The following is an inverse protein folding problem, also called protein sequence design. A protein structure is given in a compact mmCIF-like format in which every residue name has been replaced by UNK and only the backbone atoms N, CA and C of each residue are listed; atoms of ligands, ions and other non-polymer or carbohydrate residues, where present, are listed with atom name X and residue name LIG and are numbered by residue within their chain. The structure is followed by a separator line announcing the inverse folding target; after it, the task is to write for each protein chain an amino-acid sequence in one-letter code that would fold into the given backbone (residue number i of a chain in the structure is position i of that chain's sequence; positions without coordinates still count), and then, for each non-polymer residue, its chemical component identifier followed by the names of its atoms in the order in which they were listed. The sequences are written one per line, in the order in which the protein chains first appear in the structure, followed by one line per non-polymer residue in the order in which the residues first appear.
data_IF_496524517846
#
_entry.id   IF_496524517846
#
_cell.length_a   1.000
_cell.length_b   1.000
_cell.length_c   1.000
_cell.angle_alpha   90.00
_cell.angle_beta   90.00
_cell.angle_gamma   90.00
#
_symmetry.space_group_name_H-M   'P 1'
#
loop_
_entity.id
_entity.type
_entity.pdbx_description
1 polymer ?
#
# COMPACT_ATOMS: atom_id res chain seq x y z
N UNK A 1 -15.24 9.42 82.81
CA UNK A 1 -14.53 8.57 81.66
C UNK A 1 -15.31 7.83 80.45
N UNK A 2 -15.65 8.12 79.58
CA UNK A 2 -16.52 7.75 78.66
C UNK A 2 -15.42 7.63 77.34
N UNK A 3 -15.30 6.21 77.16
CA UNK A 3 -14.47 5.47 75.92
C UNK A 3 -15.63 5.35 74.66
N UNK A 4 -15.39 6.30 73.53
CA UNK A 4 -16.04 6.50 71.90
C UNK A 4 -15.26 5.92 71.75
N UNK A 5 -15.86 4.21 71.10
CA UNK A 5 -14.93 3.65 70.39
C UNK A 5 -15.07 4.15 68.60
N UNK A 6 -14.40 4.30 68.27
CA UNK A 6 -14.39 4.83 66.76
C UNK A 6 -13.83 3.71 65.70
N UNK A 7 -15.15 3.32 65.11
CA UNK A 7 -14.72 2.17 64.31
C UNK A 7 -14.53 2.79 62.95
N UNK A 8 -13.55 2.26 62.58
CA UNK A 8 -12.65 2.54 61.27
C UNK A 8 -13.56 1.54 60.08
N UNK A 9 -14.26 1.86 58.92
CA UNK A 9 -14.79 0.66 58.41
C UNK A 9 -13.96 1.51 56.97
N UNK A 10 -12.76 0.29 56.46
CA UNK A 10 -11.98 0.98 55.23
C UNK A 10 -12.92 0.32 54.09
N UNK A 11 -13.54 1.05 53.15
CA UNK A 11 -13.93 1.14 51.72
C UNK A 11 -12.68 0.53 50.74
N UNK A 12 -13.30 -0.56 49.99
CA UNK A 12 -12.40 -1.00 48.99
C UNK A 12 -12.78 -0.02 47.93
N UNK A 13 -11.41 -0.02 47.53
CA UNK A 13 -11.27 1.24 46.20
C UNK A 13 -11.29 0.29 45.29
N UNK A 14 -12.13 0.09 44.00
CA UNK A 14 -12.50 -0.85 42.85
C UNK A 14 -11.61 -0.46 41.75
N UNK A 15 -10.54 -1.09 41.17
CA UNK A 15 -10.05 -0.57 39.98
C UNK A 15 -10.66 -0.58 38.53
N UNK A 16 -10.77 0.33 37.79
CA UNK A 16 -11.83 0.70 36.61
C UNK A 16 -10.87 -0.05 35.48
N UNK A 17 -11.97 -0.57 34.83
CA UNK A 17 -11.06 -1.90 33.64
C UNK A 17 -10.39 -0.58 32.77
N UNK A 18 -9.09 -0.82 32.06
CA UNK A 18 -8.48 -0.23 31.06
C UNK A 18 -8.70 -0.38 30.21
N UNK A 19 -10.25 0.62 29.38
CA UNK A 19 -10.70 0.16 27.59
C UNK A 19 -10.00 0.07 26.52
N UNK A 20 -9.07 -0.77 26.38
CA UNK A 20 -7.81 -0.48 25.25
C UNK A 20 -8.81 -0.43 24.04
N UNK A 21 -8.75 0.69 23.58
CA UNK A 21 -9.68 0.36 21.81
C UNK A 21 -8.56 0.06 21.03
N UNK A 22 -8.92 -0.78 20.68
CA UNK A 22 -8.65 -1.78 19.36
C UNK A 22 -8.17 -0.37 18.04
N UNK A 23 -7.38 -0.33 17.79
CA UNK A 23 -7.03 0.53 16.31
C UNK A 23 -7.56 -0.40 15.25
N UNK A 24 -8.70 0.19 14.33
CA UNK A 24 -8.98 -0.64 13.41
C UNK A 24 -7.86 -0.25 12.35
N UNK A 25 -6.55 -0.60 12.03
CA UNK A 25 -5.56 -0.80 11.01
C UNK A 25 -6.58 -0.70 9.56
N UNK A 26 -6.98 0.29 8.88
CA UNK A 26 -6.96 0.44 7.90
C UNK A 26 -6.08 -0.16 6.84
N UNK A 27 -6.47 -1.38 6.42
CA UNK A 27 -5.63 -2.37 5.64
C UNK A 27 -6.05 -1.40 4.16
N UNK A 28 -5.26 -1.00 3.65
CA UNK A 28 -4.72 -0.46 2.27
C UNK A 28 -4.25 -1.86 1.13
N UNK A 29 -6.02 -1.96 0.48
CA UNK A 29 -5.49 -2.69 -0.29
C UNK A 29 -5.06 -1.94 -1.38
N UNK A 30 -4.10 -2.07 -2.54
CA UNK A 30 -3.08 -1.37 -3.47
C UNK A 30 -3.88 -2.31 -4.72
N UNK A 31 -4.90 -2.23 -4.75
CA UNK A 31 -5.46 -2.84 -6.72
C UNK A 31 -4.79 -2.18 -7.51
N UNK A 32 -4.20 -2.90 -8.33
CA UNK A 32 -3.36 -2.03 -9.95
C UNK A 32 -4.35 -2.25 -10.34
N UNK A 33 -4.61 -1.27 -11.03
CA UNK A 33 -5.18 -1.13 -12.61
C UNK A 33 -5.34 -2.43 -13.71
N UNK A 34 -6.66 -2.36 -14.26
CA UNK A 34 -6.82 -4.01 -15.09
C UNK A 34 -5.86 -3.66 -16.63
N UNK A 35 -4.98 -3.39 -16.65
CA UNK A 35 -3.88 -3.31 -17.44
C UNK A 35 -3.28 -4.98 -18.37
N UNK A 36 -3.82 -6.00 -17.70
CA UNK A 36 -3.26 -6.85 -18.03
C UNK A 36 -4.02 -7.73 -19.35
N UNK A 37 -5.40 -7.01 -19.40
CA UNK A 37 -5.78 -7.93 -19.89
C UNK A 37 -5.33 -6.95 -21.58
N UNK A 38 -4.35 -6.16 -21.76
CA UNK A 38 -3.76 -5.72 -22.90
C UNK A 38 -2.73 -6.58 -23.23
N UNK A 39 -2.42 -6.78 -22.64
CA UNK A 39 -0.89 -7.84 -23.11
C UNK A 39 -1.77 -9.48 -22.87
N UNK A 40 -2.88 -9.84 -22.84
CA UNK A 40 -3.02 -11.12 -23.16
C UNK A 40 -3.64 -10.53 -24.41
N UNK A 41 -4.33 -9.87 -24.75
CA UNK A 41 -4.81 -9.47 -26.04
C UNK A 41 -3.79 -9.77 -27.21
N UNK A 42 -2.86 -9.07 -27.28
CA UNK A 42 -1.38 -8.61 -27.67
C UNK A 42 -0.85 -10.00 -27.92
N UNK A 43 -0.62 -10.80 -26.69
CA UNK A 43 -0.37 -12.00 -27.16
C UNK A 43 -0.80 -12.67 -28.19
N UNK A 44 -2.61 -12.64 -27.81
CA UNK A 44 -2.80 -13.65 -28.74
C UNK A 44 -3.30 -13.07 -29.97
N UNK A 45 -3.16 -12.29 -30.30
CA UNK A 45 -2.76 -11.30 -31.74
C UNK A 45 -1.09 -12.18 -32.46
N UNK A 46 0.04 -12.07 -30.99
CA UNK A 46 1.14 -12.31 -32.02
C UNK A 46 0.94 -13.93 -32.18
N UNK A 47 0.55 -14.69 -31.59
CA UNK A 47 0.05 -15.92 -31.69
C UNK A 47 -0.31 -16.31 -33.01
N UNK A 48 -1.71 -15.88 -33.15
CA UNK A 48 -2.10 -16.11 -34.62
C UNK A 48 -1.33 -15.09 -35.74
N UNK A 49 -0.62 -14.42 -35.67
CA UNK A 49 0.15 -13.73 -36.15
C UNK A 49 1.33 -14.17 -37.12
N UNK A 50 1.72 -15.34 -35.82
CA UNK A 50 2.64 -16.59 -35.91
C UNK A 50 2.38 -17.71 -36.21
N UNK A 51 1.08 -18.06 -36.22
CA UNK A 51 0.58 -19.18 -37.11
C UNK A 51 0.29 -19.13 -38.56
N UNK A 52 0.10 -17.90 -39.18
CA UNK A 52 -0.90 -17.49 -40.50
C UNK A 52 0.40 -16.40 -41.36
N UNK A 53 1.21 -15.98 -40.67
CA UNK A 53 2.11 -14.91 -41.23
C UNK A 53 3.62 -14.87 -41.51
N UNK A 54 3.93 -14.48 -42.51
CA UNK A 54 5.26 -14.77 -42.57
C UNK A 54 6.51 -14.56 -40.97
N UNK A 55 7.82 -14.92 -40.94
CA UNK A 55 8.75 -14.58 -40.12
C UNK A 55 8.61 -13.02 -39.28
N UNK A 56 8.63 -12.30 -40.71
CA UNK A 56 9.08 -10.77 -40.29
C UNK A 56 7.76 -10.11 -39.43
N UNK A 57 6.44 -10.68 -39.81
CA UNK A 57 5.36 -10.36 -39.05
C UNK A 57 5.03 -10.64 -38.00
N UNK A 58 5.39 -12.13 -37.39
CA UNK A 58 5.94 -13.06 -36.28
C UNK A 58 6.13 -11.98 -35.62
N UNK A 59 7.82 -11.80 -36.03
CA UNK A 59 8.76 -10.94 -35.26
C UNK A 59 8.16 -9.60 -34.66
N UNK A 60 7.63 -8.78 -35.85
CA UNK A 60 6.56 -7.68 -35.62
C UNK A 60 5.79 -7.66 -34.71
N UNK A 61 4.77 -8.64 -34.55
CA UNK A 61 3.72 -9.19 -33.83
C UNK A 61 4.34 -8.87 -32.14
N UNK A 62 5.45 -9.86 -32.12
CA UNK A 62 5.98 -9.59 -31.13
C UNK A 62 6.88 -8.42 -30.20
N UNK A 63 7.42 -8.13 -30.83
CA UNK A 63 7.94 -6.44 -31.01
C UNK A 63 6.80 -5.41 -29.99
N UNK A 64 5.37 -5.24 -30.30
CA UNK A 64 3.63 -4.74 -30.35
C UNK A 64 3.80 -5.21 -28.71
N UNK A 65 4.11 -6.65 -28.73
CA UNK A 65 3.97 -7.24 -27.39
C UNK A 65 5.00 -6.62 -26.00
N UNK A 66 6.36 -6.71 -26.56
CA UNK A 66 6.83 -6.00 -26.05
C UNK A 66 6.82 -4.72 -25.22
N UNK A 67 6.43 -3.78 -26.38
CA UNK A 67 6.47 -2.18 -26.45
C UNK A 67 4.64 -2.21 -25.40
N UNK A 68 4.00 -2.87 -25.58
CA UNK A 68 2.52 -3.11 -24.88
C UNK A 68 3.63 -3.18 -23.37
N UNK A 69 3.72 -4.52 -22.89
CA UNK A 69 4.48 -4.35 -21.40
C UNK A 69 5.46 -3.79 -20.84
N UNK A 70 5.91 -2.86 -21.76
CA UNK A 70 7.26 -2.16 -21.42
C UNK A 70 6.30 -0.64 -21.03
N UNK A 71 5.21 -0.45 -21.82
CA UNK A 71 4.12 0.94 -20.84
C UNK A 71 3.85 0.49 -19.63
N UNK A 72 3.17 -0.59 -19.51
CA UNK A 72 2.56 -1.01 -18.91
C UNK A 72 3.65 -1.28 -17.33
N UNK A 73 4.87 -1.88 -17.43
CA UNK A 73 5.63 -1.90 -16.57
C UNK A 73 6.11 -0.07 -15.91
N UNK A 74 6.32 0.73 -17.05
CA UNK A 74 6.40 2.21 -17.10
C UNK A 74 5.68 2.82 -16.06
N UNK A 75 4.10 2.38 -16.26
CA UNK A 75 3.25 3.16 -15.78
C UNK A 75 3.10 2.61 -14.34
N UNK A 76 3.76 1.52 -13.84
CA UNK A 76 3.89 1.00 -12.87
C UNK A 76 4.78 1.42 -12.02
N UNK A 77 5.70 1.81 -12.24
CA UNK A 77 6.71 2.34 -11.89
C UNK A 77 6.83 3.71 -11.17
N UNK A 78 5.91 4.40 -12.22
CA UNK A 78 5.24 5.77 -12.00
C UNK A 78 4.48 5.94 -10.64
N UNK A 79 3.47 4.99 -10.63
CA UNK A 79 2.44 4.99 -10.04
C UNK A 79 3.31 4.66 -8.38
N UNK A 80 3.82 3.58 -8.70
CA UNK A 80 5.03 3.17 -7.21
C UNK A 80 5.41 4.19 -6.58
N UNK A 81 6.10 5.40 -7.47
CA UNK A 81 7.12 6.19 -7.17
C UNK A 81 6.43 7.87 -5.44
N UNK A 82 4.59 7.10 -5.57
CA UNK A 82 4.36 7.50 -3.96
C UNK A 82 3.41 6.55 -3.32
N UNK A 83 4.14 5.43 -3.13
CA UNK A 83 4.14 4.36 -2.54
C UNK A 83 4.29 4.26 -1.26
N UNK A 84 5.07 5.06 -0.51
CA UNK A 84 5.61 5.37 0.65
C UNK A 84 5.04 6.32 1.26
N UNK A 85 3.94 5.87 2.26
CA UNK A 85 3.25 6.29 3.02
C UNK A 85 3.75 7.57 3.53
N UNK A 86 5.07 7.38 4.30
CA UNK A 86 6.32 8.04 4.96
C UNK A 86 6.48 9.45 3.81
N UNK A 87 6.98 8.81 3.02
CA UNK A 87 7.44 9.92 1.98
C UNK A 87 6.26 10.87 1.85
N UNK A 88 5.16 10.39 0.87
CA UNK A 88 3.62 11.67 1.24
C UNK A 88 3.27 12.54 2.13
N UNK A 89 3.69 11.68 3.86
CA UNK A 89 3.65 12.79 4.95
C UNK A 89 4.74 13.88 5.73
N UNK A 90 5.96 13.36 4.88
CA UNK A 90 7.10 14.06 4.78
C UNK A 90 7.25 15.54 4.13
N UNK A 91 6.15 15.37 2.64
CA UNK A 91 6.59 16.26 1.51
C UNK A 91 5.17 17.33 2.09
N UNK A 92 4.07 17.09 2.86
CA UNK A 92 3.48 17.88 3.96
C UNK A 92 3.90 18.42 4.93
N UNK A 93 4.76 17.66 5.68
CA UNK A 93 5.27 17.83 7.34
C UNK A 93 6.58 17.69 7.30
N UNK A 94 7.37 18.62 6.80
CA UNK A 94 9.12 18.25 6.12
C UNK A 94 9.41 18.39 8.10
N UNK A 95 8.61 19.01 9.01
CA UNK A 95 9.46 19.29 10.48
C UNK A 95 8.74 18.52 11.53
N UNK A 96 8.30 17.56 10.83
CA UNK A 96 7.87 16.40 11.90
C UNK A 96 9.21 15.87 12.37
N UNK A 97 8.82 15.07 13.42
CA UNK A 97 10.07 14.10 13.86
C UNK A 97 10.39 13.27 13.09
N UNK A 98 9.68 12.62 12.34
CA UNK A 98 10.08 11.50 11.53
C UNK A 98 10.85 11.72 10.08
N UNK A 99 10.57 13.43 9.72
CA UNK A 99 11.13 13.82 8.46
C UNK A 99 12.36 15.37 8.54
N UNK A 100 12.35 15.05 9.49
CA UNK A 100 13.77 16.02 9.60
C UNK A 100 15.11 15.27 9.31
N UNK A 101 15.43 16.09 7.93
CA UNK A 101 16.88 15.33 7.48
C UNK A 101 17.77 16.61 7.58
N UNK A 102 18.77 16.36 8.25
CA UNK A 102 19.95 16.98 7.98
C UNK A 102 21.02 16.91 7.26
N UNK A 103 21.64 17.99 6.30
CA UNK A 103 22.61 18.02 5.32
C UNK A 103 23.85 17.99 6.44
N UNK A 104 25.17 17.36 5.87
CA UNK A 104 26.16 17.15 6.92
C UNK A 104 27.07 18.31 6.36
#
# INVERSE_FOLDING_TARGET
MALLARSTVARPVARAPVSTRVVSVRRVVVRSTPEPAAVETAIKEAEDKCASGTSGECAAAWDNVEEISAAISHKKVADAANSDPLEQFCDDNPDADECRVYDD
#
